data_IF_162120165274
#
_entry.id   IF_162120165274
#
_cell.length_a   1.000
_cell.length_b   1.000
_cell.length_c   1.000
_cell.angle_alpha   90.00
_cell.angle_beta   90.00
_cell.angle_gamma   90.00
#
_symmetry.space_group_name_H-M   'P 1'
#
loop_
_entity.id
_entity.type
_entity.pdbx_description
1 polymer ?
#
# COMPACT_ATOMS: atom_id res chain seq x y z
N UNK A 1 -2.71 18.42 2.80
CA UNK A 1 -1.05 18.18 2.96
C UNK A 1 -0.97 17.07 1.52
N UNK A 2 -0.21 17.25 0.79
CA UNK A 2 0.43 16.98 -0.25
C UNK A 2 1.59 15.66 0.10
N UNK A 3 2.16 14.80 -0.37
CA UNK A 3 2.89 13.54 -0.34
C UNK A 3 3.50 13.12 -1.65
N UNK A 4 4.62 13.07 -1.39
CA UNK A 4 5.71 12.91 -2.42
C UNK A 4 6.01 11.15 -2.70
N UNK A 5 5.65 10.81 -1.79
CA UNK A 5 4.72 9.01 -2.27
C UNK A 5 4.14 8.42 -1.52
N UNK A 6 3.37 6.99 -1.25
CA UNK A 6 2.74 6.54 -0.82
C UNK A 6 3.16 6.21 0.46
N UNK A 7 4.63 5.53 0.56
CA UNK A 7 5.05 5.41 2.13
C UNK A 7 5.39 6.75 3.20
N UNK A 8 5.14 7.86 2.44
CA UNK A 8 5.49 8.92 3.11
C UNK A 8 3.60 9.37 3.99
N UNK A 9 2.53 9.15 2.99
CA UNK A 9 1.66 9.33 3.57
C UNK A 9 1.24 7.75 4.43
N UNK A 10 1.76 6.42 4.29
CA UNK A 10 1.51 5.37 5.00
C UNK A 10 2.68 5.55 6.78
N UNK A 11 3.54 6.53 6.54
CA UNK A 11 4.08 6.42 7.89
C UNK A 11 3.80 7.89 8.79
N UNK A 12 3.21 9.15 7.89
CA UNK A 12 2.33 10.12 8.14
C UNK A 12 1.56 9.77 9.01
N UNK A 13 0.74 8.71 8.68
CA UNK A 13 -1.01 8.17 8.94
C UNK A 13 -0.61 7.64 10.29
N UNK A 14 0.56 6.54 10.20
CA UNK A 14 0.94 5.98 11.23
C UNK A 14 1.21 6.86 12.87
N UNK A 15 1.78 8.19 12.02
CA UNK A 15 2.10 8.80 13.18
C UNK A 15 1.07 9.67 13.84
N UNK A 16 0.04 9.98 12.92
CA UNK A 16 -1.34 10.20 13.34
C UNK A 16 -1.76 9.60 13.97
N UNK A 17 -1.72 8.16 14.03
CA UNK A 17 -2.59 7.22 14.56
C UNK A 17 -2.50 6.95 16.08
N UNK A 18 -0.93 7.60 16.31
CA UNK A 18 0.27 6.90 17.82
C UNK A 18 0.34 8.44 18.49
N UNK A 19 -0.66 9.51 17.78
CA UNK A 19 -0.06 11.24 18.29
C UNK A 19 1.28 11.25 18.39
N UNK A 20 2.04 11.32 17.74
CA UNK A 20 3.53 11.28 18.03
C UNK A 20 3.83 12.70 16.33
N UNK A 21 3.33 14.20 17.01
CA UNK A 21 3.40 14.76 16.36
C UNK A 21 4.69 14.84 15.90
N UNK A 22 5.70 14.83 16.91
CA UNK A 22 7.52 15.03 16.07
C UNK A 22 7.78 14.06 14.83
N UNK A 23 7.26 12.67 15.41
CA UNK A 23 7.63 11.98 13.86
C UNK A 23 6.44 12.10 13.03
N UNK A 24 5.62 12.69 13.04
CA UNK A 24 4.66 13.05 11.79
C UNK A 24 5.47 14.37 11.45
N UNK A 25 5.81 15.44 11.88
CA UNK A 25 6.95 16.59 10.71
C UNK A 25 8.13 16.30 10.42
N UNK A 26 9.03 15.50 11.02
CA UNK A 26 10.02 14.84 10.61
C UNK A 26 9.52 14.28 9.38
N UNK A 27 8.60 13.40 9.12
CA UNK A 27 8.14 12.05 7.90
C UNK A 27 7.63 13.33 7.19
N UNK A 28 6.99 14.34 7.33
CA UNK A 28 6.38 15.53 6.24
C UNK A 28 7.47 16.33 5.50
N UNK A 29 8.63 16.66 6.30
CA UNK A 29 10.03 16.75 5.56
C UNK A 29 10.84 16.15 4.72
N UNK A 30 10.09 15.06 5.38
CA UNK A 30 11.87 14.06 4.70
C UNK A 30 11.44 13.82 2.98
N UNK A 31 12.18 13.74 2.33
CA UNK A 31 12.19 13.48 0.77
C UNK A 31 12.61 12.10 0.18
N UNK A 32 13.19 11.24 1.26
CA UNK A 32 14.18 9.92 1.24
C UNK A 32 12.83 9.06 1.17
N UNK A 33 12.19 8.24 0.63
CA UNK A 33 11.05 6.94 1.14
C UNK A 33 11.99 6.19 2.57
N UNK A 34 13.16 6.16 2.50
CA UNK A 34 14.67 5.56 3.85
C UNK A 34 14.11 6.09 4.83
N UNK A 35 14.44 7.64 4.62
CA UNK A 35 14.36 8.15 6.07
C UNK A 35 12.49 8.09 6.56
N UNK A 36 11.60 8.37 5.37
CA UNK A 36 10.19 8.45 5.79
C UNK A 36 9.81 6.98 6.59
N UNK A 37 10.24 6.06 6.66
CA UNK A 37 10.16 4.32 6.64
C UNK A 37 10.95 4.57 7.95
N UNK A 38 12.36 5.49 8.15
CA UNK A 38 12.88 5.02 9.63
C UNK A 38 12.17 5.94 10.29
N UNK A 39 11.49 6.86 10.03
CA UNK A 39 10.88 7.68 11.02
C UNK A 39 9.51 7.24 11.69
N UNK A 40 9.02 6.70 10.29
CA UNK A 40 7.75 5.56 10.51
C UNK A 40 8.40 4.58 11.32
N UNK A 41 9.46 4.04 11.85
CA UNK A 41 9.92 2.93 12.82
C UNK A 41 10.07 3.52 14.24
N UNK A 42 10.10 4.62 14.41
CA UNK A 42 10.38 5.51 15.13
C UNK A 42 9.28 5.91 16.36
N UNK A 43 8.01 5.98 15.31
CA UNK A 43 7.07 6.93 16.10
C UNK A 43 6.69 5.81 17.59
N UNK A 44 6.82 6.74 18.61
CA UNK A 44 6.30 6.86 19.64
C UNK A 44 4.94 6.16 20.03
N UNK A 45 4.67 5.36 21.20
CA UNK A 45 3.28 4.87 21.60
C UNK A 45 2.63 3.85 20.71
N UNK A 46 3.75 3.36 19.83
CA UNK A 46 2.97 2.25 18.78
C UNK A 46 2.53 1.18 19.40
N UNK A 47 1.41 0.68 18.95
CA UNK A 47 0.37 -0.54 19.35
C UNK A 47 0.49 -1.61 18.27
N UNK A 48 1.05 -2.67 18.37
CA UNK A 48 0.80 -3.50 17.30
C UNK A 48 -0.55 -3.93 16.45
N UNK A 49 -1.13 -4.59 17.60
CA UNK A 49 -2.53 -4.74 17.64
C UNK A 49 -3.54 -3.95 17.14
N UNK A 50 -3.45 -2.39 17.17
CA UNK A 50 -4.58 -1.36 16.81
C UNK A 50 -4.03 -0.82 15.19
N UNK A 51 -2.27 -1.16 15.30
CA UNK A 51 -1.63 -1.28 13.91
C UNK A 51 -2.51 -2.28 12.65
N UNK A 52 -2.78 -3.59 13.48
CA UNK A 52 -3.26 -4.28 12.31
C UNK A 52 -4.17 -4.27 12.33
N UNK A 53 -4.92 -4.20 13.04
CA UNK A 53 -6.09 -3.60 12.59
C UNK A 53 -6.47 -2.43 11.62
N UNK A 54 -5.87 -1.80 11.73
CA UNK A 54 -5.99 -0.51 10.75
C UNK A 54 -4.87 0.00 9.15
N UNK A 55 -3.89 -0.76 9.57
CA UNK A 55 -2.99 -0.38 8.56
C UNK A 55 -3.32 -0.80 6.61
N UNK A 56 -3.91 -2.33 6.83
CA UNK A 56 -4.61 -2.59 5.45
C UNK A 56 -5.48 -1.30 4.86
N UNK A 57 -6.65 -1.09 5.63
CA UNK A 57 -7.37 0.59 5.14
C UNK A 57 -6.23 1.71 4.74
N UNK A 58 -5.44 2.06 5.14
CA UNK A 58 -4.73 2.90 5.39
C UNK A 58 -3.57 2.85 4.20
N UNK A 59 -2.38 1.85 4.10
CA UNK A 59 -2.39 1.40 2.49
C UNK A 59 -3.05 1.57 1.00
N UNK A 60 -4.22 1.00 1.33
CA UNK A 60 -5.40 0.74 0.51
C UNK A 60 -5.89 2.06 0.07
N UNK A 61 -5.69 3.24 1.18
CA UNK A 61 -6.01 4.72 0.61
C UNK A 61 -4.90 5.31 -0.02
N UNK A 62 -3.82 5.10 0.59
CA UNK A 62 -2.63 5.56 -0.03
C UNK A 62 -2.10 4.89 -1.37
N UNK A 63 -3.01 3.77 -2.03
CA UNK A 63 -2.17 3.70 -3.15
C UNK A 63 -3.74 3.84 -4.09
N UNK A 64 -4.82 4.23 -3.26
CA UNK A 64 -6.21 4.37 -4.20
C UNK A 64 -5.75 5.90 -4.77
N UNK A 65 -5.22 6.74 -3.93
CA UNK A 65 -5.11 8.30 -4.10
C UNK A 65 -3.70 8.25 -5.41
N UNK A 66 -3.26 7.35 -4.80
CA UNK A 66 -1.40 7.72 -5.88
C UNK A 66 -2.37 7.05 -7.33
N UNK A 67 -2.97 5.78 -7.77
CA UNK A 67 -2.79 5.69 -8.82
C UNK A 67 -4.39 6.43 -9.56
N UNK A 68 -5.53 6.63 -8.71
CA UNK A 68 -6.99 7.81 -9.07
C UNK A 68 -5.75 9.49 -9.16
N UNK A 69 -4.76 9.86 -9.33
CA UNK A 69 -3.87 10.91 -9.48
C UNK A 69 -2.81 10.94 -10.50
N UNK A 70 -2.68 9.61 -10.95
CA UNK A 70 -1.42 9.60 -11.78
C UNK A 70 -1.82 8.67 -12.90
N UNK A 71 -2.32 9.31 -13.99
CA UNK A 71 -2.48 8.66 -15.24
C UNK A 71 -1.85 6.87 -15.60
N UNK A 72 -0.65 7.36 -16.14
CA UNK A 72 0.41 6.65 -16.70
C UNK A 72 0.74 5.69 -15.49
N UNK A 73 0.78 5.69 -13.98
CA UNK A 73 0.38 4.90 -13.18
C UNK A 73 -0.72 3.75 -12.89
N UNK A 74 -1.47 4.21 -12.71
CA UNK A 74 -3.16 3.48 -13.31
C UNK A 74 -3.30 2.63 -14.91
N UNK A 75 -2.75 3.48 -15.87
CA UNK A 75 -2.95 2.33 -16.90
C UNK A 75 -1.70 1.23 -16.62
N UNK A 76 -0.73 1.09 -15.92
CA UNK A 76 -0.23 0.18 -15.82
C UNK A 76 -0.63 -0.72 -14.74
N UNK A 77 -1.47 -0.43 -13.48
CA UNK A 77 -2.00 -1.15 -12.66
C UNK A 77 -3.18 -1.80 -13.33
N UNK A 78 -3.74 -1.14 -14.76
CA UNK A 78 -5.39 -1.65 -15.25
C UNK A 78 -4.39 -2.75 -16.03
N UNK A 79 -3.37 -2.75 -16.37
CA UNK A 79 -3.05 -4.07 -17.88
C UNK A 79 -2.83 -4.79 -17.05
N UNK A 80 -2.94 -5.12 -15.52
CA UNK A 80 -2.40 -6.07 -15.10
C UNK A 80 -3.77 -6.89 -15.12
N UNK A 81 -5.19 -6.78 -15.93
CA UNK A 81 -6.16 -7.46 -16.08
C UNK A 81 -6.94 -7.93 -14.45
N UNK A 82 -7.52 -9.52 -14.89
CA UNK A 82 -7.86 -9.92 -13.67
C UNK A 82 -6.79 -10.75 -12.94
N UNK A 83 -5.39 -10.99 -12.74
CA UNK A 83 -4.16 -10.89 -12.23
C UNK A 83 -4.03 -10.70 -10.55
N UNK A 84 -3.80 -11.75 -9.82
CA UNK A 84 -3.50 -11.43 -8.27
C UNK A 84 -2.05 -10.98 -8.66
N UNK A 85 -2.06 -9.96 -7.58
CA UNK A 85 -0.55 -9.23 -7.22
C UNK A 85 0.05 -9.44 -6.68
N UNK A 86 1.54 -9.85 -6.42
CA UNK A 86 1.96 -10.57 -5.54
C UNK A 86 3.17 -9.68 -5.26
N UNK A 87 3.54 -9.85 -4.22
CA UNK A 87 4.89 -9.00 -3.46
C UNK A 87 5.52 -10.23 -3.25
N UNK A 88 6.78 -10.88 -3.69
CA UNK A 88 7.50 -11.41 -3.86
C UNK A 88 8.62 -11.32 -3.12
N UNK A 89 8.78 -11.41 -1.98
CA UNK A 89 9.60 -10.94 -0.89
C UNK A 89 9.86 -11.85 0.26
N UNK A 90 10.84 -12.91 0.22
CA UNK A 90 11.72 -13.47 1.09
C UNK A 90 10.75 -13.49 2.88
N UNK A 91 11.37 -12.03 3.23
CA UNK A 91 11.40 -11.36 4.73
C UNK A 91 10.38 -10.71 4.98
N UNK A 92 8.55 -10.61 3.79
CA UNK A 92 8.12 -10.21 4.68
C UNK A 92 6.88 -10.76 3.91
N UNK A 93 5.85 -11.23 5.58
CA UNK A 93 5.03 -12.07 5.18
C UNK A 93 3.50 -11.03 5.59
N UNK A 94 3.72 -10.34 5.88
CA UNK A 94 2.54 -9.56 6.27
C UNK A 94 1.88 -8.67 4.82
N UNK A 95 2.67 -7.99 3.98
CA UNK A 95 2.90 -7.33 3.17
C UNK A 95 2.95 -8.46 1.98
N UNK A 96 3.47 -9.05 1.50
CA UNK A 96 4.46 -10.23 0.99
C UNK A 96 4.15 -11.59 1.22
N UNK A 97 4.43 -12.72 0.23
CA UNK A 97 4.18 -13.77 0.47
C UNK A 97 5.39 -14.80 0.95
N UNK A 98 6.01 -14.07 1.55
CA UNK A 98 7.43 -14.76 2.39
C UNK A 98 8.35 -15.49 1.35
N UNK A 99 8.33 -15.09 0.42
CA UNK A 99 8.81 -16.12 -0.59
C UNK A 99 9.45 -15.12 -2.10
N UNK A 100 10.59 -15.61 -2.18
CA UNK A 100 11.00 -14.68 -2.88
C UNK A 100 10.61 -15.27 -4.29
N UNK A 101 10.38 -14.21 -5.55
CA UNK A 101 10.43 -14.41 -6.98
C UNK A 101 11.02 -15.82 -7.24
N UNK A 102 11.81 -16.34 -7.32
CA UNK A 102 12.24 -17.44 -8.28
C UNK A 102 11.96 -18.59 -7.22
N UNK A 103 11.17 -18.86 -6.21
CA UNK A 103 10.83 -19.62 -5.15
C UNK A 103 9.70 -20.53 -6.37
N UNK A 104 9.49 -21.98 -6.35
CA UNK A 104 8.80 -22.84 -7.39
C UNK A 104 7.12 -22.51 -7.14
N UNK A 105 7.42 -22.32 -5.47
CA UNK A 105 6.14 -22.15 -4.66
C UNK A 105 5.31 -20.46 -5.06
N UNK A 106 5.89 -20.06 -5.69
CA UNK A 106 5.76 -18.52 -5.65
C UNK A 106 4.74 -18.67 -6.49
N UNK A 107 4.32 -18.98 -7.16
CA UNK A 107 2.91 -18.66 -8.11
C UNK A 107 1.75 -19.87 -7.69
N UNK A 108 1.54 -20.45 -6.17
CA UNK A 108 1.04 -21.26 -5.66
C UNK A 108 0.70 -20.88 -4.03
N UNK A 109 -0.85 -20.32 -4.09
CA UNK A 109 -0.82 -19.09 -3.21
C UNK A 109 -1.47 -19.89 -2.10
N UNK A 110 -2.00 -21.45 -2.00
CA UNK A 110 -2.24 -21.72 -0.78
C UNK A 110 -0.55 -22.70 -0.15
N UNK A 111 0.47 -22.18 -1.06
CA UNK A 111 1.75 -22.27 -0.50
C UNK A 111 2.61 -21.87 0.26
N UNK A 112 2.08 -20.10 0.13
CA UNK A 112 2.59 -19.03 0.44
C UNK A 112 2.80 -19.14 1.79
N UNK A 113 3.71 -18.54 2.25
CA UNK A 113 4.00 -18.42 3.70
C UNK A 113 4.21 -17.01 4.07
N UNK A 114 2.98 -15.74 3.52
CA UNK A 114 2.93 -15.09 4.23
C UNK A 114 1.13 -14.23 3.32
N UNK A 115 1.25 -12.81 4.25
CA UNK A 115 -0.79 -13.29 3.49
C UNK A 115 -0.44 -11.85 2.40
N UNK A 116 0.13 -11.33 2.05
CA UNK A 116 0.06 -10.85 0.25
C UNK A 116 -0.25 -9.23 0.61
N UNK A 117 -0.85 -9.06 1.75
CA UNK A 117 -1.96 -7.71 1.90
C UNK A 117 -1.48 -6.66 0.70
N UNK A 118 0.21 -6.26 -0.04
CA UNK A 118 0.18 -5.63 -0.89
C UNK A 118 -0.57 -5.63 -1.99
N UNK A 119 -0.32 -6.76 -2.17
CA UNK A 119 -0.83 -7.61 -3.36
C UNK A 119 -2.29 -7.59 -3.75
N UNK A 120 -3.16 -7.77 -2.45
CA UNK A 120 -4.53 -7.49 -2.55
C UNK A 120 -4.89 -6.71 -2.13
N UNK A 121 -4.58 -5.41 -1.64
CA UNK A 121 -4.72 -4.08 -1.66
C UNK A 121 -4.78 -3.41 -2.95
N UNK A 122 -3.25 -3.53 -3.83
CA UNK A 122 -3.68 -3.10 -5.27
C UNK A 122 -4.82 -3.99 -5.58
N UNK A 123 -4.79 -5.17 -5.73
CA UNK A 123 -6.18 -5.78 -6.56
C UNK A 123 -7.30 -4.99 -6.49
N UNK A 124 -7.87 -4.50 -5.08
CA UNK A 124 -8.92 -3.71 -4.54
C UNK A 124 -9.16 -2.74 -5.11
N UNK A 125 -7.96 -1.71 -5.14
CA UNK A 125 -7.61 -0.45 -5.22
C UNK A 125 -7.84 -0.46 -7.57
N UNK A 126 -7.18 -1.20 -7.75
CA UNK A 126 -7.55 -1.95 -9.37
C UNK A 126 -9.28 -1.88 -9.82
N UNK A 127 -9.55 -3.14 -8.99
CA UNK A 127 -11.23 -3.16 -9.38
C UNK A 127 -11.91 -1.93 -8.40
N UNK A 128 -12.05 -1.14 -8.09
CA UNK A 128 -12.19 0.20 -7.53
C UNK A 128 -12.45 1.37 -8.61
N UNK A 129 -11.46 1.22 -9.26
CA UNK A 129 -11.11 2.31 -10.00
C UNK A 129 -11.42 1.93 -11.44
N UNK A 130 -11.71 0.75 -12.04
CA UNK A 130 -12.51 0.14 -12.51
C UNK A 130 -14.04 0.43 -12.87
N UNK A 131 -14.65 0.01 -11.53
CA UNK A 131 -16.16 0.29 -11.67
C UNK A 131 -16.13 2.10 -11.70
N UNK A 132 -15.39 2.58 -11.41
CA UNK A 132 -15.53 4.47 -11.14
C UNK A 132 -15.49 4.93 -12.96
N UNK A 133 -14.95 4.37 -13.56
CA UNK A 133 -14.46 4.63 -14.71
C UNK A 133 -15.71 3.88 -15.91
N UNK A 134 -16.73 2.96 -15.19
CA UNK A 134 -17.58 2.33 -15.72
C UNK A 134 -18.79 3.09 -15.76
N UNK A 135 -18.74 3.54 -14.24
CA UNK A 135 -20.21 4.33 -14.04
C UNK A 135 -19.63 5.70 -14.37
N UNK A 136 -18.70 6.74 -14.83
CA UNK A 136 -18.38 7.81 -15.04
C UNK A 136 -18.72 7.60 -16.70
N UNK A 137 -18.69 6.27 -17.44
CA UNK A 137 -19.63 6.34 -19.14
C UNK A 137 -20.61 5.89 -18.89
N UNK A 138 -21.09 5.21 -18.44
CA UNK A 138 -22.53 5.10 -18.14
C UNK A 138 -23.38 6.13 -17.80
N UNK A 139 -22.56 7.19 -17.09
CA UNK A 139 -23.09 8.71 -16.95
C UNK A 139 -23.62 9.62 -17.95
N UNK A 140 -22.31 9.28 -18.95
CA UNK A 140 -21.79 10.46 -20.43
C UNK A 140 -22.95 9.97 -21.78
N UNK A 141 -23.21 8.56 -21.94
CA UNK A 141 -24.59 8.16 -22.51
C UNK A 141 -25.70 8.39 -22.61
#
# INVERSE_FOLDING_TARGET
TEYTCAEQFMMAEKARMFGDGEMLSMILKARHPKEMKAYGRAVKNFDQDKWDGACYEIVKRGNLAKFSQNPELWDYLKSTKRRILVEASPRDRIWGIGMGKSNPDAECPVKWRGTNFLGFSLTEVRDLLLEKEEEETDEEE
#
